data_IF_504462175966
#
_entry.id   IF_504462175966
#
_cell.length_a   1.000
_cell.length_b   1.000
_cell.length_c   1.000
_cell.angle_alpha   90.00
_cell.angle_beta   90.00
_cell.angle_gamma   90.00
#
_symmetry.space_group_name_H-M   'P 1'
#
loop_
_entity.id
_entity.type
_entity.pdbx_description
1 polymer ?
#
# COMPACT_ATOMS: atom_id res chain seq x y z
N UNK A 1 12.05 13.31 -19.22
CA UNK A 1 10.45 12.83 -19.43
C UNK A 1 10.31 12.52 -18.38
N UNK A 2 9.35 13.40 -17.68
CA UNK A 2 8.85 12.91 -16.16
C UNK A 2 8.27 11.44 -16.80
N UNK A 3 8.88 10.54 -16.05
CA UNK A 3 8.48 9.23 -15.72
C UNK A 3 7.63 9.36 -14.22
N UNK A 4 6.25 9.35 -14.86
CA UNK A 4 5.23 9.15 -13.17
C UNK A 4 5.18 8.17 -13.11
N UNK A 5 5.28 7.91 -11.83
CA UNK A 5 4.70 6.28 -10.99
C UNK A 5 3.81 6.42 -10.96
N UNK A 6 2.96 5.09 -11.16
CA UNK A 6 1.50 4.94 -11.22
C UNK A 6 1.42 4.16 -9.76
N UNK A 7 0.43 4.42 -9.22
CA UNK A 7 -0.11 4.19 -7.60
C UNK A 7 -1.31 3.51 -7.61
N UNK A 8 -0.97 2.13 -7.15
CA UNK A 8 -2.33 1.37 -6.75
C UNK A 8 -2.27 0.90 -5.45
N UNK A 9 -3.70 0.55 -5.24
CA UNK A 9 -3.85 0.73 -4.01
C UNK A 9 -4.69 -0.53 -4.13
N UNK A 10 -4.36 -1.63 -3.36
CA UNK A 10 -4.90 -2.91 -3.27
C UNK A 10 -6.04 -3.04 -1.95
N UNK A 11 -7.19 -3.30 -2.35
CA UNK A 11 -8.01 -3.74 -1.21
C UNK A 11 -9.32 -4.31 -2.09
N UNK A 12 -9.97 -5.28 -1.23
CA UNK A 12 -10.84 -5.58 -1.00
C UNK A 12 -12.18 -5.99 0.29
N UNK A 13 -13.15 -5.83 0.18
CA UNK A 13 -14.13 -5.77 1.40
C UNK A 13 -14.56 -7.03 2.10
N UNK A 14 -13.57 -8.85 1.51
CA UNK A 14 -13.77 -9.71 1.83
C UNK A 14 -12.91 -10.35 2.87
N UNK A 15 -12.49 -9.63 3.80
CA UNK A 15 -11.61 -10.04 4.61
C UNK A 15 -12.58 -10.70 6.04
N UNK A 16 -11.72 -11.69 6.34
CA UNK A 16 -12.54 -12.66 7.01
C UNK A 16 -12.75 -12.28 8.56
N UNK A 17 -11.29 -11.40 8.95
CA UNK A 17 -11.14 -11.23 10.65
C UNK A 17 -12.00 -9.79 10.54
N UNK A 18 -11.54 -9.30 9.70
CA UNK A 18 -12.43 -7.61 9.97
C UNK A 18 -13.34 -7.54 8.70
N UNK A 19 -14.71 -7.74 8.03
CA UNK A 19 -15.64 -8.04 7.26
C UNK A 19 -15.35 -6.22 6.37
N UNK A 20 -15.03 -5.93 5.50
CA UNK A 20 -15.46 -4.23 5.12
C UNK A 20 -14.50 -3.64 5.45
N UNK A 21 -13.33 -3.73 6.60
CA UNK A 21 -12.11 -2.87 6.79
C UNK A 21 -11.79 -1.88 6.00
N UNK A 22 -11.73 -1.85 4.70
CA UNK A 22 -11.64 -0.48 3.76
C UNK A 22 -12.83 0.17 4.14
N UNK A 23 -13.46 -0.01 3.98
CA UNK A 23 -14.43 1.01 4.83
C UNK A 23 -15.16 1.51 6.18
N UNK A 24 -14.38 1.08 6.91
CA UNK A 24 -14.27 1.31 8.69
C UNK A 24 -13.82 2.86 8.66
N UNK A 25 -14.89 3.29 9.69
CA UNK A 25 -14.89 4.91 9.68
C UNK A 25 -13.60 5.26 10.55
N UNK A 26 -12.79 6.31 10.31
CA UNK A 26 -11.75 6.38 10.79
C UNK A 26 -11.73 8.36 10.96
N UNK A 27 -12.38 8.38 12.17
CA UNK A 27 -12.66 9.98 12.30
C UNK A 27 -13.73 10.86 11.01
N UNK A 28 -14.35 10.08 10.93
CA UNK A 28 -15.47 10.87 9.79
C UNK A 28 -15.15 10.38 8.61
N UNK A 29 -14.06 9.60 7.96
CA UNK A 29 -13.99 9.05 6.55
C UNK A 29 -13.11 7.87 6.89
N UNK A 30 -13.62 6.82 5.54
CA UNK A 30 -13.50 5.67 5.41
C UNK A 30 -12.04 5.40 5.65
N UNK A 31 -11.26 4.24 6.07
CA UNK A 31 -10.28 3.67 6.15
C UNK A 31 -9.30 3.84 4.46
N UNK A 32 -9.91 3.86 3.54
CA UNK A 32 -9.25 3.62 2.16
C UNK A 32 -8.87 4.82 1.99
N UNK A 33 -9.88 5.90 2.11
CA UNK A 33 -10.16 7.26 1.74
C UNK A 33 -8.44 7.93 2.78
N UNK A 34 -8.29 8.02 3.58
CA UNK A 34 -7.17 7.78 4.35
C UNK A 34 -5.67 7.65 3.73
N UNK A 35 -5.73 6.23 2.74
CA UNK A 35 -5.34 5.85 2.15
C UNK A 35 -4.30 6.59 1.14
N UNK A 36 -5.87 7.02 0.26
CA UNK A 36 -6.05 7.53 -1.03
C UNK A 36 -5.28 9.84 -0.54
N UNK A 37 -5.62 9.97 0.61
CA UNK A 37 -5.02 11.10 0.92
C UNK A 37 -3.54 10.97 0.95
N UNK A 38 -2.83 9.93 1.56
CA UNK A 38 -1.47 9.88 1.80
C UNK A 38 -1.05 9.94 0.46
N UNK A 39 -1.24 8.81 -0.63
CA UNK A 39 -0.76 8.56 -1.36
C UNK A 39 -0.68 10.04 -2.66
N UNK A 40 -1.85 10.85 -2.35
CA UNK A 40 -1.76 11.76 -3.31
C UNK A 40 -0.64 12.95 -2.62
N UNK A 41 -0.20 12.94 -1.56
CA UNK A 41 1.17 13.80 -1.21
C UNK A 41 2.36 13.41 -1.73
N UNK A 42 2.14 12.21 -2.00
CA UNK A 42 3.87 11.82 -2.78
C UNK A 42 4.14 12.68 -3.94
N UNK A 43 4.89 13.11 -4.34
CA UNK A 43 5.65 13.85 -5.55
C UNK A 43 6.12 13.08 -6.78
N UNK A 44 5.58 12.83 -7.68
CA UNK A 44 6.08 12.30 -9.10
C UNK A 44 5.06 11.21 -8.73
N UNK A 45 3.98 11.32 -8.02
CA UNK A 45 2.91 10.14 -8.23
C UNK A 45 1.90 10.48 -9.85
N UNK A 46 1.50 9.97 -10.60
CA UNK A 46 0.79 10.06 -11.97
C UNK A 46 -0.78 9.57 -11.28
N UNK A 47 -0.98 8.56 -11.90
CA UNK A 47 -2.47 7.93 -12.00
C UNK A 47 -2.72 7.17 -10.55
N UNK A 48 -3.47 7.08 -9.90
CA UNK A 48 -3.73 6.38 -8.86
C UNK A 48 -5.23 5.42 -8.82
N UNK A 49 -4.66 4.33 -8.55
CA UNK A 49 -6.49 3.20 -9.43
C UNK A 49 -6.29 2.68 -7.92
N UNK A 50 -7.31 2.06 -7.48
CA UNK A 50 -7.98 1.49 -6.21
C UNK A 50 -8.23 -0.50 -8.02
N UNK A 51 -7.37 -1.07 -6.99
CA UNK A 51 -7.57 -2.61 -7.86
C UNK A 51 -8.01 -3.76 -6.89
N UNK A 52 -9.23 -3.55 -7.10
CA UNK A 52 -10.24 -4.85 -5.80
C UNK A 52 -10.64 -6.26 -7.18
N UNK A 53 -11.75 -6.38 -6.61
CA UNK A 53 -12.28 -7.97 -6.84
C UNK A 53 -13.50 -7.66 -7.73
N UNK A 54 -14.24 -8.28 -8.86
CA UNK A 54 -15.52 -8.23 -9.11
C UNK A 54 -16.73 -8.82 -7.91
N UNK A 55 -16.05 -9.18 -6.94
CA UNK A 55 -17.44 -9.41 -5.59
C UNK A 55 -17.81 -8.16 -5.45
N UNK A 56 -19.58 -8.83 -5.37
CA UNK A 56 -20.42 -7.84 -5.12
C UNK A 56 -20.23 -7.16 -3.91
N UNK A 57 -19.53 -7.02 -2.91
CA UNK A 57 -19.36 -6.90 -1.70
C UNK A 57 -18.54 -5.64 -1.94
N UNK A 58 -17.80 -5.46 -2.59
CA UNK A 58 -16.76 -3.77 -3.07
C UNK A 58 -17.49 -3.01 -3.57
N UNK A 59 -18.94 -2.73 -3.91
CA UNK A 59 -19.26 -1.91 -4.71
C UNK A 59 -19.53 -0.48 -4.20
N UNK A 60 -20.00 -0.61 -2.45
CA UNK A 60 -19.37 0.90 -1.54
C UNK A 60 -18.14 1.21 -1.60
N UNK A 61 -17.05 0.09 -1.70
CA UNK A 61 -15.73 0.63 -2.12
C UNK A 61 -15.78 1.65 -3.26
N UNK A 62 -15.93 0.92 -4.19
CA UNK A 62 -15.49 1.09 -5.75
C UNK A 62 -16.57 2.72 -5.91
N UNK A 63 -17.61 2.75 -5.49
CA UNK A 63 -18.54 4.08 -5.29
C UNK A 63 -17.44 5.48 -4.90
N UNK A 64 -17.17 4.77 -3.19
CA UNK A 64 -16.35 5.76 -2.99
C UNK A 64 -15.50 6.39 -3.58
N UNK A 65 -14.06 4.96 -4.64
CA UNK A 65 -13.35 5.46 -4.87
C UNK A 65 -13.48 6.66 -6.15
N UNK A 66 -14.47 6.25 -6.94
CA UNK A 66 -15.14 7.17 -8.06
C UNK A 66 -15.25 8.46 -7.66
N UNK A 67 -16.07 8.73 -6.33
CA UNK A 67 -16.43 10.02 -5.51
C UNK A 67 -14.80 10.72 -5.23
N UNK A 68 -14.46 10.27 -5.18
CA UNK A 68 -12.83 10.43 -5.02
C UNK A 68 -11.51 11.04 -6.10
N UNK A 69 -12.45 10.59 -7.34
CA UNK A 69 -11.63 10.66 -8.52
C UNK A 69 -10.35 9.76 -9.11
N UNK A 70 -10.75 8.34 -7.98
CA UNK A 70 -9.63 7.30 -8.00
C UNK A 70 -10.15 6.50 -9.23
N UNK A 71 -9.22 6.37 -10.51
CA UNK A 71 -9.77 5.05 -11.06
C UNK A 71 -9.98 3.89 -10.26
N UNK A 72 -10.72 2.98 -10.71
CA UNK A 72 -11.35 1.51 -10.08
C UNK A 72 -10.53 0.46 -11.74
N UNK A 73 -10.35 -0.76 -11.29
CA UNK A 73 -9.92 -1.86 -12.01
C UNK A 73 -9.96 -3.10 -10.94
N UNK A 74 -11.43 -4.03 -11.50
CA UNK A 74 -12.15 -4.76 -10.81
C UNK A 74 -11.70 -6.19 -11.72
N UNK A 75 -10.76 -7.52 -10.70
CA UNK A 75 -10.48 -8.24 -11.87
C UNK A 75 -11.38 -9.50 -10.58
N UNK A 76 -11.01 -10.41 -11.83
CA UNK A 76 -12.48 -11.71 -11.48
C UNK A 76 -11.76 -12.58 -10.87
N UNK A 77 -10.45 -12.62 -10.66
CA UNK A 77 -9.97 -13.53 -9.93
C UNK A 77 -9.59 -13.65 -8.76
N UNK A 78 -9.92 -14.22 -7.60
CA UNK A 78 -10.19 -13.29 -6.20
C UNK A 78 -8.57 -13.46 -5.83
N UNK A 79 -7.76 -14.46 -6.06
CA UNK A 79 -6.36 -14.93 -5.40
C UNK A 79 -5.16 -14.23 -6.33
N UNK A 80 -5.35 -13.84 -7.37
CA UNK A 80 -4.52 -13.85 -8.84
C UNK A 80 -4.43 -11.95 -8.52
N UNK A 81 -3.46 -11.49 -7.52
CA UNK A 81 -3.13 -10.11 -7.14
C UNK A 81 -1.71 -9.70 -7.94
N UNK A 82 -1.31 -10.65 -8.72
CA UNK A 82 -0.44 -10.38 -10.40
C UNK A 82 -1.64 -10.04 -11.63
N UNK A 83 -1.73 -10.44 -12.00
CA UNK A 83 -3.35 -10.39 -12.47
C UNK A 83 -3.84 -9.32 -12.24
N UNK A 84 -4.27 -8.80 -11.25
CA UNK A 84 -4.95 -7.70 -10.78
C UNK A 84 -4.13 -6.69 -11.17
N UNK A 85 -2.98 -6.52 -10.31
CA UNK A 85 -1.81 -5.40 -10.46
C UNK A 85 -1.35 -5.45 -11.87
N UNK A 86 -1.27 -6.24 -12.78
CA UNK A 86 -1.05 -5.67 -14.36
C UNK A 86 -2.32 -5.17 -15.10
N UNK A 87 -3.12 -5.61 -14.82
CA UNK A 87 -4.67 -5.42 -15.27
C UNK A 87 -5.02 -3.71 -15.04
N UNK A 88 -4.81 -3.37 -13.81
CA UNK A 88 -4.48 -2.05 -13.15
C UNK A 88 -3.83 -1.11 -13.87
N UNK A 89 -2.83 -0.91 -14.17
CA UNK A 89 -1.68 -0.51 -14.54
C UNK A 89 -1.90 -0.76 -16.29
N UNK A 90 -2.35 -1.66 -17.28
CA UNK A 90 -2.39 -1.90 -18.68
C UNK A 90 -2.29 -0.79 -19.29
N UNK A 91 -3.34 0.29 -19.04
CA UNK A 91 -3.19 1.43 -19.96
C UNK A 91 -2.81 2.56 -19.57
N UNK A 92 -1.97 2.80 -18.53
CA UNK A 92 -1.52 3.83 -17.94
C UNK A 92 -0.06 4.03 -18.57
N UNK A 93 0.16 5.30 -18.52
CA UNK A 93 1.63 5.47 -18.49
C UNK A 93 2.35 5.36 -17.60
N UNK A 94 3.17 4.85 -17.47
CA UNK A 94 4.42 5.14 -15.94
C UNK A 94 5.66 3.83 -16.24
N UNK A 95 7.00 3.56 -15.99
CA UNK A 95 7.77 2.39 -15.70
C UNK A 95 7.95 1.80 -14.25
N UNK A 96 7.22 2.61 -13.06
CA UNK A 96 7.75 2.36 -12.02
C UNK A 96 6.12 2.07 -11.25
N UNK A 97 5.62 1.11 -10.51
CA UNK A 97 4.05 1.39 -9.91
C UNK A 97 4.45 1.19 -8.04
N UNK A 98 3.89 2.26 -7.61
CA UNK A 98 3.81 2.10 -6.23
C UNK A 98 2.57 1.33 -5.28
N UNK A 99 2.71 0.25 -4.97
CA UNK A 99 1.41 -0.96 -4.63
C UNK A 99 1.63 -0.41 -3.25
N UNK A 100 0.51 -0.46 -2.65
CA UNK A 100 -0.19 0.04 -1.21
C UNK A 100 -0.94 -0.83 -0.54
N UNK A 101 -1.03 -1.41 0.16
CA UNK A 101 -1.82 -2.27 0.85
C UNK A 101 -3.23 -1.53 1.46
N UNK A 102 -4.26 -1.75 1.36
CA UNK A 102 -6.03 -1.33 1.83
C UNK A 102 -6.33 -1.46 3.05
N UNK A 103 -4.94 -2.22 4.06
CA UNK A 103 -5.23 -2.30 5.14
C UNK A 103 -4.59 -2.04 6.09
N UNK A 104 -3.30 -0.64 5.24
CA UNK A 104 -2.28 0.68 6.25
C UNK A 104 -3.02 1.78 5.62
N UNK A 105 -3.84 2.06 6.94
CA UNK A 105 -4.11 3.50 7.01
C UNK A 105 -3.20 4.38 7.50
N UNK A 106 -2.24 4.12 8.15
CA UNK A 106 -0.60 5.10 8.72
C UNK A 106 0.19 5.15 7.58
N UNK A 107 -0.02 4.44 6.14
CA UNK A 107 1.39 4.42 5.13
C UNK A 107 1.59 6.23 5.27
N UNK A 108 3.39 6.25 5.67
CA UNK A 108 3.60 7.48 6.06
C UNK A 108 4.49 8.15 4.08
N UNK A 109 3.70 9.30 3.74
CA UNK A 109 4.16 10.04 2.44
C UNK A 109 5.64 10.11 2.58
N UNK A 110 6.32 10.44 3.45
CA UNK A 110 7.38 10.51 3.33
C UNK A 110 8.45 9.70 3.54
N UNK A 111 8.15 8.12 3.54
CA UNK A 111 8.35 6.86 3.57
C UNK A 111 8.86 6.03 2.37
N UNK A 112 6.90 6.79 1.50
CA UNK A 112 6.93 6.34 0.02
C UNK A 112 7.18 7.14 -0.60
N UNK A 113 7.63 8.37 -0.33
CA UNK A 113 8.59 9.47 -1.26
C UNK A 113 9.85 9.00 -1.38
N UNK A 114 10.71 8.29 -0.44
CA UNK A 114 11.88 7.80 -0.18
C UNK A 114 12.02 6.60 -0.93
N UNK A 115 10.90 5.89 -1.24
CA UNK A 115 10.81 4.47 -1.90
C UNK A 115 10.87 4.96 -3.37
N UNK A 116 9.29 5.76 -3.50
CA UNK A 116 9.63 6.35 -4.93
C UNK A 116 10.43 6.84 -5.61
N UNK A 117 11.44 7.63 -5.20
CA UNK A 117 12.74 8.84 -5.36
C UNK A 117 13.85 7.93 -5.95
N UNK A 118 13.80 6.81 -4.84
CA UNK A 118 14.88 5.39 -4.92
C UNK A 118 14.70 4.63 -6.50
N UNK A 119 13.51 4.16 -6.59
CA UNK A 119 13.08 3.45 -7.98
C UNK A 119 13.07 4.41 -9.19
N UNK A 120 12.70 5.88 -9.19
CA UNK A 120 13.08 6.82 -10.44
C UNK A 120 14.70 7.29 -10.27
N UNK A 121 15.08 7.26 -9.75
CA UNK A 121 17.04 7.42 -9.49
C UNK A 121 17.56 6.44 -10.59
N UNK A 122 17.19 5.17 -10.01
CA UNK A 122 17.49 3.92 -10.57
C UNK A 122 16.81 2.96 -11.45
N UNK A 123 16.38 3.32 -12.83
CA UNK A 123 15.44 2.73 -13.67
C UNK A 123 15.68 1.09 -13.86
N UNK A 124 16.95 0.74 -13.66
CA UNK A 124 17.25 -0.90 -13.60
C UNK A 124 16.64 -1.61 -12.58
N UNK A 125 16.35 -0.79 -11.16
CA UNK A 125 15.57 -1.56 -10.23
C UNK A 125 14.03 -2.51 -10.65
N UNK A 126 14.04 -3.38 -9.82
CA UNK A 126 12.82 -4.47 -10.15
C UNK A 126 11.42 -4.01 -9.38
N UNK A 127 12.61 -3.57 -7.89
CA UNK A 127 11.75 -4.22 -6.78
C UNK A 127 12.35 -3.11 -5.66
N UNK A 128 11.61 -1.79 -4.99
CA UNK A 128 11.94 -1.12 -3.70
C UNK A 128 11.15 -1.33 -2.83
N UNK A 129 11.76 -1.89 -1.51
CA UNK A 129 10.41 -1.87 -0.73
C UNK A 129 11.21 -1.62 0.73
N UNK A 130 10.61 -1.27 1.89
CA UNK A 130 10.47 -1.48 3.02
C UNK A 130 10.73 -2.41 3.80
N UNK A 131 10.56 -3.96 3.59
CA UNK A 131 9.92 -5.36 3.53
C UNK A 131 10.94 -6.16 3.11
N UNK A 132 12.15 -6.21 2.74
CA UNK A 132 13.31 -6.44 2.38
C UNK A 132 13.69 -6.95 3.61
N UNK A 133 14.39 -5.59 4.28
CA UNK A 133 14.73 -5.46 5.72
C UNK A 133 14.38 -4.96 6.44
N UNK A 134 13.31 -5.45 7.67
CA UNK A 134 12.03 -5.49 8.10
C UNK A 134 12.86 -3.87 9.33
N UNK A 135 12.84 -2.84 9.11
CA UNK A 135 12.78 -2.05 10.31
C UNK A 135 11.70 -1.02 10.57
N UNK A 136 11.11 -0.77 9.55
CA UNK A 136 9.94 -0.47 9.96
C UNK A 136 8.34 -0.41 10.41
N UNK A 137 7.60 -0.10 11.01
CA UNK A 137 6.83 -0.24 11.84
C UNK A 137 5.47 -1.04 10.62
N UNK A 138 5.28 -2.58 10.64
CA UNK A 138 4.44 -3.06 9.68
C UNK A 138 2.96 -2.19 9.94
N UNK A 139 2.65 -1.97 8.50
CA UNK A 139 1.39 -1.00 8.07
C UNK A 139 2.31 0.54 7.91
N UNK A 140 3.00 0.42 7.49
CA UNK A 140 3.99 1.56 6.71
C UNK A 140 4.30 0.58 5.28
N UNK A 141 4.17 -0.61 4.99
CA UNK A 141 5.15 -1.31 4.43
C UNK A 141 4.09 -0.88 2.94
N UNK A 142 5.10 -0.91 1.97
CA UNK A 142 4.63 -0.76 0.90
C UNK A 142 5.79 -1.41 -0.71
N UNK A 143 5.58 -1.35 -1.47
CA UNK A 143 6.21 -2.00 -2.82
C UNK A 143 6.25 -1.15 -3.77
N UNK A 144 7.73 -0.90 -4.73
CA UNK A 144 7.73 -0.15 -5.93
C UNK A 144 8.20 -0.81 -6.31
N UNK A 145 7.58 -1.22 -7.91
CA UNK A 145 7.88 -2.27 -8.85
C UNK A 145 8.32 -1.43 -10.26
N UNK A 146 9.25 -2.22 -10.84
CA UNK A 146 8.88 -1.99 -12.39
C UNK A 146 7.35 -2.66 -12.88
N UNK A 147 7.59 -1.82 -14.17
CA UNK A 147 6.46 -2.50 -15.08
C UNK A 147 6.75 -3.52 -15.20
N UNK A 148 7.97 -3.85 -15.90
CA UNK A 148 8.35 -5.36 -16.24
C UNK A 148 8.90 -6.42 -15.65
N UNK A 149 8.58 -5.77 -14.21
CA UNK A 149 9.08 -7.48 -12.92
C UNK A 149 7.11 -7.80 -13.05
N UNK A 150 6.39 -6.72 -12.90
CA UNK A 150 4.83 -7.37 -12.79
C UNK A 150 4.16 -7.65 -13.93
N UNK A 151 4.78 -7.45 -15.51
CA UNK A 151 3.98 -7.49 -16.47
C UNK A 151 5.05 -9.44 -16.68
N UNK A 152 6.11 -9.48 -16.28
CA UNK A 152 6.51 -10.94 -16.24
C UNK A 152 5.82 -11.96 -15.04
N UNK A 153 5.81 -10.79 -14.14
CA UNK A 153 4.98 -11.70 -13.23
C UNK A 153 3.49 -12.76 -13.29
N UNK A 154 2.76 -11.79 -13.87
CA UNK A 154 1.55 -12.09 -15.09
C UNK A 154 1.50 -13.10 -15.61
N UNK A 155 2.62 -13.04 -16.35
CA UNK A 155 2.57 -14.19 -18.08
C UNK A 155 3.78 -15.28 -17.09
N UNK A 156 4.41 -15.14 -16.07
CA UNK A 156 5.24 -16.75 -15.71
C UNK A 156 4.97 -17.30 -14.84
N UNK A 157 3.99 -16.55 -13.64
CA UNK A 157 3.55 -17.42 -12.73
C UNK A 157 2.18 -17.99 -12.52
N UNK A 158 2.53 -19.23 -12.59
CA UNK A 158 1.37 -20.29 -12.87
C UNK A 158 0.38 -20.76 -11.37
N UNK A 159 0.95 -20.58 -10.49
CA UNK A 159 0.66 -21.41 -9.35
C UNK A 159 -0.17 -20.09 -8.55
N UNK A 160 -0.91 -20.50 -8.05
CA UNK A 160 -1.99 -19.78 -7.40
C UNK A 160 -1.76 -18.75 -6.37
N UNK A 161 -0.80 -19.60 -5.12
CA UNK A 161 -0.21 -19.04 -4.35
C UNK A 161 0.92 -18.17 -4.66
N UNK A 162 2.10 -18.08 -5.96
CA UNK A 162 3.03 -17.32 -6.65
C UNK A 162 2.34 -16.16 -6.78
N UNK A 163 1.14 -16.45 -7.63
CA UNK A 163 0.28 -15.39 -8.07
C UNK A 163 -0.12 -14.74 -6.87
N UNK A 164 -0.73 -14.84 -6.26
CA UNK A 164 -1.11 -13.75 -4.80
C UNK A 164 -0.08 -13.47 -3.96
N UNK A 165 1.01 -14.09 -4.00
CA UNK A 165 2.37 -13.77 -3.27
C UNK A 165 3.33 -12.98 -4.81
N UNK A 166 3.18 -12.41 -5.49
CA UNK A 166 3.84 -12.19 -6.58
C UNK A 166 5.01 -11.37 -6.57
N UNK A 167 4.81 -10.68 -5.41
CA UNK A 167 5.98 -9.13 -4.69
C UNK A 167 6.43 -9.63 -4.22
N UNK A 168 6.25 -10.94 -3.38
CA UNK A 168 7.27 -11.79 -2.27
C UNK A 168 7.89 -12.71 -3.23
N UNK A 169 7.68 -12.84 -4.15
CA UNK A 169 8.40 -13.70 -5.22
C UNK A 169 9.56 -12.91 -6.03
N UNK A 170 9.31 -11.82 -6.04
CA UNK A 170 9.83 -11.24 -7.35
C UNK A 170 11.34 -10.39 -6.09
N UNK A 171 11.00 -10.27 -5.07
CA UNK A 171 12.13 -10.24 -3.74
C UNK A 171 12.78 -11.26 -3.20
N UNK A 172 12.32 -12.40 -3.37
CA UNK A 172 12.68 -13.52 -3.06
C UNK A 172 13.84 -14.40 -4.28
N UNK A 173 13.84 -13.75 -5.20
CA UNK A 173 14.31 -14.21 -6.51
C UNK A 173 15.62 -13.30 -7.16
N UNK A 174 16.65 -12.60 -6.10
CA UNK A 174 17.26 -11.32 -6.65
C UNK A 174 18.56 -11.94 -7.64
N UNK A 175 18.52 -12.85 -7.82
CA UNK A 175 19.30 -13.12 -9.23
C UNK A 175 19.09 -12.95 -10.52
N UNK A 176 17.50 -12.89 -10.14
CA UNK A 176 16.27 -12.44 -11.71
C UNK A 176 16.25 -11.21 -11.46
N UNK A 177 15.36 -10.69 -10.55
CA UNK A 177 14.84 -9.18 -10.31
C UNK A 177 16.00 -8.52 -9.34
N UNK A 178 16.32 -7.34 -9.99
CA UNK A 178 16.95 -6.00 -8.90
C UNK A 178 16.28 -5.98 -7.90
N UNK A 179 16.73 -6.11 -6.54
CA UNK A 179 16.06 -5.57 -5.19
C UNK A 179 16.96 -4.52 -4.25
N UNK A 180 16.11 -3.76 -3.90
CA UNK A 180 16.81 -2.86 -2.86
C UNK A 180 16.31 -2.36 -1.99
N UNK A 181 16.51 -2.61 -0.60
CA UNK A 181 15.91 -2.46 0.35
C UNK A 181 16.03 -0.77 1.04
N UNK A 182 14.55 -0.66 1.43
CA UNK A 182 14.83 0.89 2.55
C UNK A 182 14.52 0.46 3.61
N UNK A 183 15.73 1.47 4.41
CA UNK A 183 16.01 0.47 5.63
C UNK A 183 15.32 1.99 6.70
N UNK A 184 15.24 1.92 8.02
CA UNK A 184 14.88 2.82 9.01
C UNK A 184 16.34 2.64 9.64
N UNK A 185 16.84 3.95 10.73
CA UNK A 185 17.83 3.69 11.22
C UNK A 185 17.68 2.97 12.43
N UNK A 186 16.39 3.24 12.87
CA UNK A 186 16.33 2.54 14.28
C UNK A 186 14.90 1.09 13.84
N UNK A 187 15.31 -0.06 14.35
CA UNK A 187 14.73 -0.92 14.20
C UNK A 187 13.41 -0.97 14.63
N UNK A 188 12.11 -0.28 14.27
CA UNK A 188 10.92 -0.51 14.90
C UNK A 188 9.72 -1.44 14.26
N UNK A 189 10.43 -2.69 13.77
CA UNK A 189 9.73 -3.81 12.56
C UNK A 189 8.68 -4.50 13.91
N UNK A 190 9.00 -4.61 15.02
CA UNK A 190 7.88 -4.89 16.14
C UNK A 190 6.56 -3.98 16.36
N UNK A 191 6.62 -2.85 15.89
CA UNK A 191 5.46 -2.21 15.91
C UNK A 191 4.30 -2.80 14.75
N UNK A 192 3.16 -3.02 15.23
CA UNK A 192 1.76 -3.54 14.00
C UNK A 192 1.17 -2.45 13.92
N UNK A 193 0.81 -1.79 12.87
CA UNK A 193 0.08 -0.85 12.48
C UNK A 193 -0.85 -0.83 11.42
N UNK A 194 -1.13 -2.46 10.72
CA UNK A 194 -1.74 -2.88 9.87
C UNK A 194 -3.45 -2.82 10.67
N UNK A 195 -4.60 -3.07 9.89
CA UNK A 195 -5.63 -3.31 10.07
C UNK A 195 -5.90 -4.59 10.10
N UNK A 196 -5.44 -5.50 10.84
CA UNK A 196 -6.20 -7.03 10.38
C UNK A 196 -7.10 -7.94 11.55
N UNK A 197 -6.77 -6.96 12.59
CA UNK A 197 -8.05 -7.87 13.84
C UNK A 197 -9.20 -6.57 14.46
N UNK A 198 -10.13 -7.04 15.33
CA UNK A 198 -10.81 -6.10 15.91
C UNK A 198 -9.94 -5.20 16.65
N UNK A 199 -9.04 -5.45 17.78
CA UNK A 199 -8.11 -4.44 18.35
C UNK A 199 -7.45 -3.55 17.59
N UNK A 200 -6.99 -3.54 16.24
CA UNK A 200 -6.32 -2.94 15.18
C UNK A 200 -7.33 -2.12 14.87
N UNK A 201 -8.62 -2.23 14.96
CA UNK A 201 -9.31 -1.23 14.30
C UNK A 201 -9.47 -0.15 15.73
N UNK A 202 -9.82 -0.60 16.67
CA UNK A 202 -9.57 0.15 18.02
C UNK A 202 -7.96 1.50 18.35
N UNK A 203 -7.18 0.45 18.01
CA UNK A 203 -5.84 1.22 18.07
C UNK A 203 -6.09 2.43 16.83
N UNK A 204 -6.39 2.09 15.41
CA UNK A 204 -6.72 2.88 14.48
C UNK A 204 -7.65 3.88 14.67
N UNK A 205 -8.94 3.95 15.02
CA UNK A 205 -9.34 4.80 15.63
C UNK A 205 -8.97 5.46 17.10
N UNK A 206 -8.18 5.21 17.89
CA UNK A 206 -7.55 5.56 19.05
C UNK A 206 -6.32 6.84 18.37
N UNK A 207 -5.72 6.76 17.38
CA UNK A 207 -4.75 7.42 16.92
C UNK A 207 -5.35 8.49 15.77
N UNK A 208 -6.55 8.36 15.14
CA UNK A 208 -7.04 9.26 14.21
C UNK A 208 -7.64 10.08 15.25
N UNK A 209 -8.57 10.20 16.58
CA UNK A 209 -8.79 10.92 17.36
C UNK A 209 -8.31 11.97 17.89
N UNK A 210 -6.84 11.61 17.72
CA UNK A 210 -5.40 12.23 18.25
C UNK A 210 -5.15 12.97 17.63
N UNK A 211 -4.73 12.47 16.07
CA UNK A 211 -3.89 13.12 15.51
C UNK A 211 -4.48 13.43 14.17
N UNK A 212 -5.69 13.14 13.78
CA UNK A 212 -6.64 13.75 12.75
C UNK A 212 -7.24 14.86 12.82
N UNK A 213 -6.37 15.81 11.51
CA UNK A 213 -7.50 17.21 11.29
C UNK A 213 -7.21 17.31 9.87
N UNK A 214 -8.60 17.36 9.75
CA UNK A 214 -9.03 18.26 7.94
C UNK A 214 -7.86 18.63 7.58
N UNK A 215 -7.30 18.04 6.27
CA UNK A 215 -6.25 18.84 5.37
C UNK A 215 -4.87 18.60 6.23
N UNK A 216 -4.21 17.93 6.88
CA UNK A 216 -3.47 17.30 7.27
C UNK A 216 -3.29 15.91 7.37
N UNK A 217 -1.94 15.87 7.38
CA UNK A 217 -2.06 13.77 7.15
C UNK A 217 -0.40 13.52 8.09
N UNK A 218 -0.89 12.97 9.29
CA UNK A 218 -0.11 13.07 10.09
C UNK A 218 1.13 11.95 9.49
N UNK A 219 2.80 11.84 10.41
CA UNK A 219 3.32 10.91 9.86
C UNK A 219 3.89 9.82 10.84
N UNK A 220 4.69 9.04 10.71
CA UNK A 220 5.31 8.11 11.45
C UNK A 220 5.79 8.71 12.79
N UNK A 221 6.63 10.17 12.91
CA UNK A 221 6.95 10.78 13.77
C UNK A 221 6.02 10.59 14.68
N UNK A 222 5.01 11.34 14.80
CA UNK A 222 3.89 11.87 14.99
C UNK A 222 3.07 10.77 15.59
N UNK A 223 3.20 9.67 14.99
CA UNK A 223 2.34 8.63 15.99
C UNK A 223 3.38 7.60 17.04
N UNK A 224 4.68 7.78 16.96
CA UNK A 224 5.97 7.23 17.96
C UNK A 224 5.59 8.36 18.72
N UNK A 225 5.57 9.67 18.77
CA UNK A 225 5.34 11.12 19.85
C UNK A 225 4.23 10.84 20.39
N UNK A 226 3.04 10.19 19.87
CA UNK A 226 1.77 10.23 20.58
C UNK A 226 1.65 8.99 21.59
N UNK A 227 1.90 7.55 20.87
CA UNK A 227 2.46 5.93 21.94
C UNK A 227 3.47 7.03 22.69
N UNK A 228 4.34 7.18 22.73
CA UNK A 228 5.51 7.16 23.63
C UNK A 228 4.81 8.31 25.07
N UNK A 229 4.23 9.48 24.72
CA UNK A 229 3.76 10.24 25.73
C UNK A 229 2.30 9.37 25.98
N UNK A 230 1.70 8.68 25.44
CA UNK A 230 0.57 7.99 26.28
C UNK A 230 0.98 6.62 26.87
N UNK A 231 2.41 6.67 27.48
CA UNK A 231 2.90 4.81 27.23
C UNK A 231 2.34 3.72 26.85
N UNK A 232 2.32 3.98 25.17
CA UNK A 232 1.26 2.45 24.99
C UNK A 232 2.39 2.39 23.45
N UNK A 233 3.88 2.88 23.08
CA UNK A 233 4.94 2.51 22.92
C UNK A 233 5.48 1.43 23.88
N UNK A 234 4.87 0.03 24.10
CA UNK A 234 5.40 -1.05 24.60
C UNK A 234 6.80 -1.71 23.94
N UNK A 235 7.56 -1.69 24.35
CA UNK A 235 8.99 -2.67 24.07
C UNK A 235 8.54 -4.26 23.61
#
# INVERSE_FOLDING_TARGET
MNSSTIAVIQARMGSSRVPGKAMIDLAGRPLIGHIFDRVRRIRNIGPIVLATTTDPRNEKMIKFARMEDISVYSHSIEDDLAGRIAGAIRNLKGDMVLKVGGDCPFVDPSVLQIMVKTAIADPSLDFVSNRIEWSYPLGLSADVLSRRSIEWADKNLIKPDERELFAIYIRDNPTQFKVFPIVHHQNLSHLGWTVDEPADVEFARYVFSKLYQPGHVFGMHEMLDLLKRDGRLLS
#
